data_IF_108675285389
#
_entry.id   IF_108675285389
#
_cell.length_a   1.000
_cell.length_b   1.000
_cell.length_c   1.000
_cell.angle_alpha   90.00
_cell.angle_beta   90.00
_cell.angle_gamma   90.00
#
_symmetry.space_group_name_H-M   'P 1'
#
loop_
_entity.id
_entity.type
_entity.pdbx_description
1 polymer ?
#
# COMPACT_ATOMS: atom_id res chain seq x y z
N UNK A 1 -23.76 18.19 8.63
CA UNK A 1 -23.20 17.47 8.25
C UNK A 1 -22.80 16.43 8.20
N UNK A 2 -23.03 15.22 7.68
CA UNK A 2 -22.57 14.44 7.88
C UNK A 2 -21.03 14.19 7.37
N UNK A 3 -20.18 13.43 8.33
CA UNK A 3 -18.87 13.37 7.78
C UNK A 3 -18.41 12.77 6.90
N UNK A 4 -17.29 12.94 6.13
CA UNK A 4 -16.81 12.39 4.96
C UNK A 4 -16.07 11.21 5.73
N UNK A 5 -16.59 9.93 4.54
CA UNK A 5 -16.21 8.48 4.61
C UNK A 5 -15.14 7.73 3.77
N UNK A 6 -14.05 7.38 4.85
CA UNK A 6 -12.99 6.62 4.30
C UNK A 6 -12.56 5.34 4.49
N UNK A 7 -12.47 4.59 3.41
CA UNK A 7 -11.40 3.30 3.69
C UNK A 7 -10.18 3.35 3.60
N UNK A 8 -9.43 2.64 4.78
CA UNK A 8 -8.33 2.05 4.86
C UNK A 8 -7.96 0.66 4.77
N UNK A 9 -7.26 0.08 3.65
CA UNK A 9 -6.80 -1.51 3.96
C UNK A 9 -5.52 -1.38 4.66
N UNK A 10 -5.26 -2.91 5.08
CA UNK A 10 -4.07 -2.89 5.74
C UNK A 10 -3.35 -1.97 7.35
N UNK A 11 -4.10 -1.69 8.27
CA UNK A 11 -4.39 -0.59 8.60
C UNK A 11 -4.56 -1.08 9.97
N UNK A 12 -3.84 -2.22 10.49
CA UNK A 12 -3.77 -3.04 12.16
C UNK A 12 -2.38 -2.16 12.02
N UNK A 13 -1.36 -1.93 11.13
CA UNK A 13 -0.19 -1.21 11.58
C UNK A 13 0.66 -0.20 10.59
N UNK A 14 1.69 -0.20 11.10
CA UNK A 14 2.76 0.56 9.84
C UNK A 14 2.02 1.55 9.10
N UNK A 15 2.29 1.82 8.05
CA UNK A 15 1.71 3.04 7.46
C UNK A 15 0.23 3.06 7.28
N UNK A 16 -0.61 2.21 7.03
CA UNK A 16 -2.08 1.62 7.26
C UNK A 16 -2.45 2.40 8.29
N UNK A 17 -2.05 2.23 9.45
CA UNK A 17 -2.29 2.86 10.86
C UNK A 17 -1.70 3.85 10.67
N UNK A 18 -0.98 4.47 10.57
CA UNK A 18 -0.82 5.83 10.04
C UNK A 18 -2.18 7.07 9.14
N UNK A 19 -2.01 6.50 8.07
CA UNK A 19 -3.05 6.77 7.01
C UNK A 19 -4.83 6.83 7.71
N UNK A 20 -4.69 5.75 8.71
CA UNK A 20 -6.22 5.68 9.39
C UNK A 20 -6.12 7.03 10.10
N UNK A 21 -4.85 7.14 10.80
CA UNK A 21 -4.85 7.93 12.08
C UNK A 21 -4.77 9.51 11.47
N UNK A 22 -4.41 9.73 10.25
CA UNK A 22 -4.73 10.90 9.53
C UNK A 22 -5.87 11.26 9.40
N UNK A 23 -6.69 9.85 8.53
CA UNK A 23 -7.54 10.14 8.56
C UNK A 23 -8.88 10.45 9.28
N UNK A 24 -8.78 9.76 10.27
CA UNK A 24 -9.77 10.27 11.80
C UNK A 24 -8.86 11.60 12.21
N UNK A 25 -8.04 12.28 11.72
CA UNK A 25 -7.32 13.41 12.35
C UNK A 25 -8.00 14.54 11.74
N UNK A 26 -7.91 14.22 10.42
CA UNK A 26 -8.87 15.11 9.63
C UNK A 26 -10.39 15.37 9.97
N UNK A 27 -11.01 14.08 10.54
CA UNK A 27 -12.47 14.21 10.53
C UNK A 27 -13.69 13.52 9.35
N UNK A 28 -12.74 12.41 9.09
CA UNK A 28 -13.31 11.01 8.38
C UNK A 28 -13.98 10.37 9.21
N UNK A 29 -15.35 10.17 8.54
CA UNK A 29 -15.47 8.63 9.59
C UNK A 29 -14.99 7.29 8.80
N UNK A 30 -14.84 6.80 9.59
CA UNK A 30 -13.60 5.58 9.08
C UNK A 30 -13.57 4.15 8.68
N UNK A 31 -13.65 3.37 8.14
CA UNK A 31 -14.22 2.05 7.86
C UNK A 31 -12.17 1.16 7.34
N UNK A 32 -12.25 0.58 9.12
CA UNK A 32 -10.21 0.09 8.68
C UNK A 32 -10.60 -1.57 8.59
N UNK A 33 -9.79 -2.11 7.45
CA UNK A 33 -9.64 -3.67 7.11
C UNK A 33 -8.24 -4.16 7.45
N UNK A 34 -7.82 -5.65 7.67
CA UNK A 34 -6.94 -6.18 7.69
C UNK A 34 -6.95 -7.62 8.00
N UNK A 35 -6.64 -8.10 7.62
CA UNK A 35 -6.52 -9.80 7.62
C UNK A 35 -5.91 -10.44 9.11
N UNK A 36 -6.08 -9.65 10.23
CA UNK A 36 -5.39 -9.92 11.37
C UNK A 36 -6.41 -9.49 12.29
N UNK A 37 -6.84 -9.99 13.54
CA UNK A 37 -7.55 -10.08 14.51
C UNK A 37 -6.97 -8.41 15.10
N UNK A 38 -5.79 -7.88 15.31
CA UNK A 38 -5.07 -7.06 15.48
C UNK A 38 -5.66 -5.56 14.92
N UNK A 39 -6.83 -5.58 14.01
CA UNK A 39 -7.39 -4.36 13.55
C UNK A 39 -7.98 -3.93 14.35
N UNK A 40 -8.95 -4.50 15.33
CA UNK A 40 -10.14 -3.98 16.06
C UNK A 40 -9.05 -3.07 17.42
N UNK A 41 -7.83 -3.29 17.81
CA UNK A 41 -7.10 -3.04 18.99
C UNK A 41 -6.64 -1.58 17.70
N UNK A 42 -6.28 -1.43 16.34
CA UNK A 42 -6.12 -0.50 15.91
C UNK A 42 -7.04 0.05 16.09
N UNK A 43 -8.44 0.10 15.64
CA UNK A 43 -9.87 0.85 15.66
C UNK A 43 -9.92 1.61 16.77
N UNK A 44 -9.71 1.24 18.06
CA UNK A 44 -9.97 1.47 19.39
C UNK A 44 -8.68 2.79 19.92
N UNK A 45 -7.87 2.83 19.02
CA UNK A 45 -6.71 3.59 18.88
C UNK A 45 -7.56 5.28 18.21
N UNK A 46 -8.08 4.86 16.82
CA UNK A 46 -8.56 5.62 15.86
C UNK A 46 -9.59 6.36 16.65
N UNK A 47 -10.29 5.64 17.59
CA UNK A 47 -11.84 6.04 18.41
C UNK A 47 -11.22 7.58 19.05
N UNK A 48 -10.27 7.62 19.41
CA UNK A 48 -9.48 8.66 20.40
C UNK A 48 -10.14 10.23 19.42
N UNK A 49 -9.99 9.93 18.16
CA UNK A 49 -10.08 10.97 17.61
C UNK A 49 -11.59 11.91 16.92
N UNK A 50 -12.37 10.87 17.53
CA UNK A 50 -13.79 11.36 17.73
C UNK A 50 -14.95 11.48 16.74
N UNK A 51 -14.07 10.33 15.86
CA UNK A 51 -14.75 10.14 14.89
C UNK A 51 -15.82 8.50 14.44
N UNK A 52 -16.60 8.43 13.57
CA UNK A 52 -16.61 7.33 13.77
C UNK A 52 -15.72 6.05 13.16
N UNK A 53 -15.37 4.84 13.55
CA UNK A 53 -14.37 3.98 13.57
C UNK A 53 -15.78 3.10 13.61
N UNK A 54 -15.53 1.90 12.11
CA UNK A 54 -16.02 0.46 12.10
C UNK A 54 -14.34 -0.47 11.93
N UNK A 55 -14.33 -1.64 12.28
CA UNK A 55 -13.06 -1.97 11.58
C UNK A 55 -13.67 -3.80 10.67
N UNK A 56 -13.21 -4.16 10.23
CA UNK A 56 -12.99 -5.40 9.63
C UNK A 56 -12.01 -5.96 9.80
N UNK A 57 -12.08 -7.41 10.00
CA UNK A 57 -11.41 -8.58 9.70
C UNK A 57 -11.53 -9.31 8.48
N UNK A 58 -10.83 -9.31 7.47
CA UNK A 58 -11.13 -9.28 5.77
C UNK A 58 -9.57 -9.78 5.11
N UNK A 59 -9.49 -10.92 4.46
CA UNK A 59 -8.77 -11.23 3.38
C UNK A 59 -8.97 -10.57 1.96
N UNK A 60 -8.18 -9.63 1.90
CA UNK A 60 -8.87 -9.05 0.18
C UNK A 60 -7.66 -9.63 -0.33
N UNK A 61 -6.93 -10.75 -0.45
CA UNK A 61 -6.52 -11.70 -1.16
C UNK A 61 -7.63 -12.01 -2.24
N UNK A 62 -8.73 -11.71 -2.02
CA UNK A 62 -10.21 -12.60 -2.50
C UNK A 62 -11.39 -11.57 -2.95
N UNK A 63 -12.25 -11.97 -3.59
CA UNK A 63 -12.98 -11.28 -4.12
C UNK A 63 -13.94 -11.20 -2.91
N UNK A 64 -14.31 -12.23 -2.25
CA UNK A 64 -15.39 -12.42 -1.38
C UNK A 64 -14.84 -11.44 -0.06
N UNK A 65 -13.64 -11.64 0.27
CA UNK A 65 -12.94 -10.04 1.13
C UNK A 65 -13.44 -8.96 0.85
N UNK A 66 -12.82 -8.66 -0.38
CA UNK A 66 -13.13 -7.24 -0.72
C UNK A 66 -14.57 -6.89 -0.93
N UNK A 67 -15.40 -7.90 -1.66
CA UNK A 67 -16.86 -7.25 -1.59
C UNK A 67 -17.66 -7.90 0.26
N UNK A 68 -17.14 -8.35 1.03
CA UNK A 68 -17.23 -8.12 2.28
C UNK A 68 -16.94 -6.84 2.66
N UNK A 69 -15.80 -6.40 2.51
CA UNK A 69 -15.58 -4.81 3.20
C UNK A 69 -16.54 -3.90 2.62
N UNK A 70 -16.70 -3.55 0.99
CA UNK A 70 -17.69 -2.85 0.19
C UNK A 70 -18.56 -2.79 0.94
N UNK A 71 -19.72 -3.77 1.16
CA UNK A 71 -20.60 -4.23 1.73
C UNK A 71 -20.29 -3.85 3.59
N UNK A 72 -19.78 -3.70 4.16
CA UNK A 72 -19.32 -3.09 5.88
C UNK A 72 -19.36 -1.71 5.44
N UNK A 73 -19.11 -1.13 4.10
CA UNK A 73 -19.39 0.37 3.96
C UNK A 73 -20.92 1.03 4.25
N UNK A 74 -21.92 -0.54 3.94
CA UNK A 74 -23.29 -0.08 4.71
C UNK A 74 -24.16 0.85 3.80
N UNK A 75 -23.61 1.15 2.39
CA UNK A 75 -24.51 2.19 1.41
C UNK A 75 -23.85 3.84 1.64
N UNK A 76 -23.12 3.79 2.39
CA UNK A 76 -22.43 5.21 2.57
C UNK A 76 -21.64 5.41 1.03
N UNK A 77 -21.44 6.60 0.78
CA UNK A 77 -20.66 7.24 -0.17
C UNK A 77 -19.20 7.59 0.54
N UNK A 78 -18.16 6.49 -0.63
CA UNK A 78 -16.59 6.58 -0.31
C UNK A 78 -16.06 7.76 -0.57
N UNK A 79 -15.73 8.46 -0.01
CA UNK A 79 -14.95 10.03 -0.32
C UNK A 79 -13.57 9.82 -0.08
N UNK A 80 -13.15 9.20 0.16
CA UNK A 80 -11.16 8.53 0.24
C UNK A 80 -11.32 7.01 0.51
N UNK A 81 -10.37 6.33 -0.09
CA UNK A 81 -9.62 5.12 -0.36
C UNK A 81 -8.35 5.27 0.29
N UNK A 82 -7.56 4.68 0.75
CA UNK A 82 -6.37 3.96 1.27
C UNK A 82 -5.83 2.39 0.98
N UNK A 83 -5.45 2.06 -0.33
CA UNK A 83 -5.50 1.22 -0.84
C UNK A 83 -3.94 0.79 -0.23
N UNK A 84 -3.73 0.26 0.90
CA UNK A 84 -2.41 0.22 1.31
C UNK A 84 -2.25 -1.07 1.40
N UNK A 85 -3.29 -1.99 1.65
CA UNK A 85 -3.08 -3.63 1.81
C UNK A 85 -2.06 -4.33 1.11
N UNK A 86 -0.92 -4.95 1.81
CA UNK A 86 0.17 -5.92 0.83
C UNK A 86 1.14 -6.69 1.52
N UNK A 87 1.55 -7.62 0.70
CA UNK A 87 2.02 -8.72 1.32
C UNK A 87 3.80 -8.52 0.59
N UNK A 88 4.60 -9.23 1.35
CA UNK A 88 5.84 -9.30 0.87
C UNK A 88 6.25 -10.51 1.03
N UNK A 89 7.21 -10.90 0.62
CA UNK A 89 7.71 -12.78 0.43
C UNK A 89 9.47 -12.57 0.42
N UNK A 90 10.03 -12.53 1.04
CA UNK A 90 11.67 -12.96 0.50
C UNK A 90 12.04 -14.14 0.22
N UNK A 91 13.45 -15.27 0.15
CA UNK A 91 13.56 -16.18 -0.30
C UNK A 91 13.93 -16.18 -1.52
N UNK A 92 14.90 -17.38 -2.12
CA UNK A 92 14.64 -17.52 -3.22
C UNK A 92 13.90 -18.42 -3.85
N UNK A 93 13.25 -17.42 -5.11
CA UNK A 93 11.95 -17.99 -5.68
C UNK A 93 11.70 -19.49 -6.08
N UNK A 94 12.50 -20.71 -5.82
CA UNK A 94 12.60 -22.01 -6.47
C UNK A 94 12.34 -22.33 -4.87
N UNK A 95 12.58 -21.76 -4.03
CA UNK A 95 12.17 -22.01 -2.67
C UNK A 95 11.09 -22.14 -1.52
N UNK A 96 10.44 -20.58 -2.43
CA UNK A 96 9.02 -20.31 -1.98
C UNK A 96 8.07 -21.04 -1.74
N UNK A 97 7.50 -21.45 -0.84
CA UNK A 97 6.22 -22.04 -0.95
C UNK A 97 4.97 -21.63 -2.07
N UNK A 98 3.98 -22.01 -3.05
CA UNK A 98 3.37 -22.15 -4.11
C UNK A 98 2.33 -21.25 -3.28
N UNK A 99 1.66 -21.49 -2.22
CA UNK A 99 0.73 -20.78 -1.55
C UNK A 99 1.11 -19.28 -1.17
N UNK A 100 2.31 -19.36 -0.54
CA UNK A 100 2.89 -18.10 -0.16
C UNK A 100 2.64 -16.96 -1.27
N UNK A 101 3.79 -17.13 -2.36
CA UNK A 101 3.91 -16.25 -3.03
C UNK A 101 2.68 -15.99 -3.98
N UNK A 102 1.73 -17.10 -4.21
CA UNK A 102 0.29 -16.98 -4.87
C UNK A 102 -0.64 -15.63 -3.80
N UNK A 103 -0.44 -15.61 -2.55
CA UNK A 103 -1.08 -15.11 -1.75
C UNK A 103 -0.75 -13.43 -2.15
N UNK A 104 0.46 -13.34 -1.73
CA UNK A 104 1.41 -12.56 -2.55
C UNK A 104 0.73 -11.51 -3.73
N UNK A 105 0.24 -12.19 -4.38
CA UNK A 105 -0.23 -11.85 -5.86
C UNK A 105 -1.58 -11.38 -6.05
N UNK A 106 -2.32 -12.51 -5.40
CA UNK A 106 -3.63 -12.13 -5.01
C UNK A 106 -4.02 -10.86 -4.20
N UNK A 107 -3.43 -10.99 -2.97
CA UNK A 107 -3.42 -9.24 -2.07
C UNK A 107 -3.31 -8.12 -3.41
N UNK A 108 -1.54 -8.35 -3.94
CA UNK A 108 -1.09 -6.91 -4.05
C UNK A 108 -1.77 -6.67 -5.60
N UNK A 109 -2.07 -7.74 -6.10
CA UNK A 109 -2.34 -7.40 -7.78
C UNK A 109 -4.14 -7.47 -7.86
N UNK A 110 -4.38 -8.71 -7.78
CA UNK A 110 -6.01 -9.17 -7.86
C UNK A 110 -6.71 -8.35 -6.37
N UNK A 111 -6.82 -8.07 -5.62
CA UNK A 111 -7.64 -7.74 -4.61
C UNK A 111 -7.23 -6.48 -4.81
N UNK A 112 -5.99 -5.76 -4.73
CA UNK A 112 -5.95 -4.28 -5.11
C UNK A 112 -7.18 -3.86 -6.79
N UNK A 113 -6.55 -4.77 -7.37
CA UNK A 113 -7.29 -4.17 -8.88
C UNK A 113 -8.70 -4.17 -9.08
N UNK A 114 -8.97 -5.18 -8.07
CA UNK A 114 -10.96 -5.17 -8.03
C UNK A 114 -11.29 -4.59 -7.04
N UNK A 115 -10.65 -3.77 -5.99
CA UNK A 115 -11.06 -2.68 -5.02
C UNK A 115 -10.96 -1.63 -5.73
N UNK A 116 -10.13 -1.23 -6.55
CA UNK A 116 -9.89 -0.02 -7.01
C UNK A 116 -11.14 0.25 -8.50
N UNK A 117 -11.31 -1.00 -9.41
CA UNK A 117 -12.09 -0.99 -10.08
C UNK A 117 -14.24 -0.32 -9.52
N UNK A 118 -13.95 -1.07 -8.50
CA UNK A 118 -15.40 -0.90 -7.99
C UNK A 118 -15.47 0.49 -7.01
N UNK A 119 -14.28 0.94 -6.65
CA UNK A 119 -14.89 1.95 -5.91
C UNK A 119 -14.58 3.59 -6.78
N UNK A 120 -13.39 3.27 -7.58
CA UNK A 120 -13.12 4.19 -8.93
C UNK A 120 -14.44 4.33 -9.85
N UNK A 121 -15.02 3.38 -10.16
CA UNK A 121 -16.36 3.53 -10.95
C UNK A 121 -17.61 4.36 -10.42
N UNK A 122 -17.94 4.59 -9.15
CA UNK A 122 -18.49 5.61 -8.42
C UNK A 122 -18.26 6.48 -7.98
N UNK A 123 -16.80 6.86 -7.98
CA UNK A 123 -15.79 8.48 -7.73
C UNK A 123 -16.05 8.92 -8.95
N UNK A 124 -15.49 8.15 -10.17
CA UNK A 124 -15.81 8.53 -11.93
C UNK A 124 -17.01 9.27 -11.92
N UNK A 125 -17.94 8.66 -11.89
CA UNK A 125 -19.73 8.48 -11.99
C UNK A 125 -20.16 10.07 -11.25
N UNK A 126 -19.49 9.92 -10.29
CA UNK A 126 -19.81 11.15 -9.31
C UNK A 126 -18.61 12.79 -9.77
N UNK A 127 -18.06 12.63 -10.49
CA UNK A 127 -16.87 13.51 -10.29
C UNK A 127 -16.53 13.99 -8.71
N UNK A 128 -16.14 12.81 -7.96
CA UNK A 128 -15.93 13.40 -6.34
C UNK A 128 -15.02 12.19 -5.78
N UNK A 129 -14.22 12.25 -5.68
CA UNK A 129 -13.15 10.97 -4.49
C UNK A 129 -11.78 11.33 -4.65
N UNK A 130 -11.08 10.51 -3.80
CA UNK A 130 -9.87 10.49 -3.25
C UNK A 130 -9.33 9.04 -3.05
N UNK A 131 -8.32 9.05 -3.84
CA UNK A 131 -7.51 7.22 -3.53
C UNK A 131 -6.39 7.60 -3.49
N UNK A 132 -6.01 7.04 -2.51
CA UNK A 132 -3.94 6.56 -2.29
C UNK A 132 -3.92 4.90 -2.64
N UNK A 133 -2.81 4.90 -3.45
CA UNK A 133 -2.38 3.64 -3.52
C UNK A 133 -1.05 3.53 -2.96
N UNK A 134 -0.74 2.34 -2.59
CA UNK A 134 0.77 2.09 -1.76
C UNK A 134 1.51 1.19 -2.55
N UNK A 135 1.91 1.58 -4.15
CA UNK A 135 3.35 1.16 -4.70
C UNK A 135 4.31 1.00 -3.95
N UNK A 136 5.71 1.21 -4.31
CA UNK A 136 6.70 1.03 -3.79
C UNK A 136 7.98 1.57 -4.73
N UNK A 137 9.02 1.95 -4.51
CA UNK A 137 10.38 2.08 -5.01
C UNK A 137 10.65 0.33 -5.69
N UNK A 138 10.18 -0.43 -5.41
CA UNK A 138 10.93 -2.32 -5.60
C UNK A 138 10.29 -2.31 -6.69
N UNK A 139 9.05 -1.83 -7.05
CA UNK A 139 8.26 -1.71 -8.51
C UNK A 139 8.92 -1.23 -9.70
N UNK A 140 10.56 -0.70 -9.62
CA UNK A 140 11.56 -0.10 -10.04
C UNK A 140 12.95 -1.32 -10.45
N UNK A 141 12.85 -1.94 -9.84
CA UNK A 141 14.08 -3.33 -9.53
C UNK A 141 13.62 -4.57 -9.60
N UNK A 142 14.28 -4.98 -10.58
CA UNK A 142 13.94 -6.77 -10.53
C UNK A 142 14.68 -7.01 -9.08
N UNK A 143 13.62 -7.98 -8.59
CA UNK A 143 14.02 -8.07 -6.67
C UNK A 143 14.46 -9.56 -7.05
N UNK A 144 15.92 -9.83 -6.80
CA UNK A 144 16.45 -10.78 -6.45
C UNK A 144 15.84 -11.06 -5.13
N UNK A 145 15.84 -12.47 -4.77
CA UNK A 145 14.73 -12.85 -3.29
C UNK A 145 13.82 -12.23 -2.54
N UNK A 146 13.08 -11.25 -3.60
CA UNK A 146 11.58 -11.18 -3.59
C UNK A 146 11.21 -10.68 -5.10
N UNK A 147 11.39 -11.54 -6.17
CA UNK A 147 10.92 -11.82 -7.09
C UNK A 147 9.54 -11.09 -7.53
N UNK A 148 8.58 -11.97 -6.76
CA UNK A 148 7.07 -11.80 -7.04
C UNK A 148 6.94 -10.73 -6.36
N UNK A 149 7.39 -9.96 -5.29
CA UNK A 149 7.04 -8.88 -4.78
C UNK A 149 7.01 -7.80 -5.60
N UNK A 150 8.27 -7.65 -5.85
CA UNK A 150 8.44 -6.56 -6.85
C UNK A 150 7.99 -6.55 -8.17
N UNK A 151 7.20 -7.51 -8.54
CA UNK A 151 6.71 -7.60 -9.70
C UNK A 151 5.68 -7.07 -9.73
N UNK A 152 4.54 -7.28 -8.35
CA UNK A 152 3.40 -6.85 -7.92
C UNK A 152 3.93 -5.59 -7.70
N UNK A 153 4.55 -5.07 -7.43
CA UNK A 153 4.77 -3.59 -7.04
C UNK A 153 5.05 -2.86 -8.41
N UNK A 154 6.12 -3.53 -9.18
CA UNK A 154 5.92 -3.12 -10.87
C UNK A 154 4.43 -2.73 -11.35
N UNK A 155 3.40 -4.04 -11.34
CA UNK A 155 2.40 -3.76 -11.66
C UNK A 155 1.61 -2.51 -11.29
N UNK A 156 1.18 -3.09 -9.96
CA UNK A 156 0.60 -1.51 -9.03
C UNK A 156 1.29 -0.16 -9.57
N UNK A 157 2.55 0.48 -9.96
CA UNK A 157 2.97 1.28 -9.86
C UNK A 157 2.31 1.62 -11.76
N UNK A 158 2.78 1.12 -12.55
CA UNK A 158 2.14 0.86 -14.08
C UNK A 158 1.17 1.31 -14.05
N UNK A 159 0.11 -0.08 -13.36
CA UNK A 159 -1.31 0.13 -13.51
C UNK A 159 -2.16 1.41 -12.85
N UNK A 160 -1.55 2.00 -11.87
CA UNK A 160 -1.79 3.09 -11.20
C UNK A 160 -1.64 4.33 -12.37
N UNK A 161 -0.78 4.02 -13.07
CA UNK A 161 -0.04 5.60 -13.46
C UNK A 161 -1.25 5.36 -14.88
N UNK A 162 -1.49 4.09 -15.49
CA UNK A 162 -2.63 4.39 -16.60
C UNK A 162 -3.90 4.86 -16.13
N UNK A 163 -3.98 4.32 -15.08
CA UNK A 163 -5.57 4.43 -14.88
C UNK A 163 -5.78 6.17 -14.86
N UNK A 164 -4.56 6.42 -13.96
CA UNK A 164 -4.57 8.45 -13.82
C UNK A 164 -5.01 8.81 -15.22
N UNK A 165 -4.03 8.10 -16.56
CA UNK A 165 -4.42 8.93 -17.80
C UNK A 165 -5.83 8.73 -18.12
N UNK A 166 -6.37 7.60 -17.80
CA UNK A 166 -7.73 6.83 -18.12
C UNK A 166 -8.91 8.11 -17.57
N UNK A 167 -8.88 8.51 -16.29
CA UNK A 167 -9.76 9.14 -15.46
C UNK A 167 -9.18 10.56 -15.88
N UNK A 168 -8.03 10.95 -16.09
CA UNK A 168 -8.25 12.47 -16.69
C UNK A 168 -8.75 13.65 -16.80
N UNK A 169 -9.61 13.18 -17.12
CA UNK A 169 -11.26 14.04 -17.51
C UNK A 169 -12.06 14.29 -16.46
N UNK A 170 -11.52 13.72 -14.89
CA UNK A 170 -12.92 13.80 -14.21
C UNK A 170 -11.86 14.40 -13.09
N UNK A 171 -12.02 15.75 -13.43
CA UNK A 171 -11.27 16.81 -12.45
C UNK A 171 -11.56 17.07 -10.31
N UNK A 172 -12.70 15.90 -10.46
CA UNK A 172 -13.08 16.03 -9.25
C UNK A 172 -12.69 14.46 -8.88
N UNK A 173 -11.71 14.03 -9.21
CA UNK A 173 -11.19 12.41 -8.73
C UNK A 173 -9.35 12.88 -8.99
N UNK A 174 -8.71 12.13 -7.59
CA UNK A 174 -8.06 12.56 -7.46
C UNK A 174 -6.91 10.78 -7.54
N UNK A 175 -6.28 10.27 -7.96
CA UNK A 175 -5.70 8.88 -7.77
C UNK A 175 -4.20 9.52 -7.29
N UNK A 176 -3.61 8.92 -6.21
CA UNK A 176 -2.29 9.39 -5.84
C UNK A 176 -1.50 8.04 -5.30
N UNK A 177 -0.05 7.78 -6.40
CA UNK A 177 0.88 6.49 -6.03
C UNK A 177 1.45 6.68 -4.90
N UNK A 178 1.60 6.57 -3.96
CA UNK A 178 2.66 6.28 -2.81
C UNK A 178 3.67 5.47 -2.95
N UNK A 179 4.73 5.89 -3.18
CA UNK A 179 6.08 4.73 -3.66
C UNK A 179 6.55 4.97 -2.56
N UNK A 180 7.27 4.15 -1.15
CA UNK A 180 7.94 4.82 -0.27
C UNK A 180 9.17 3.43 -0.77
N UNK A 181 10.43 3.62 0.14
CA UNK A 181 11.88 2.91 0.29
C UNK A 181 11.05 1.63 1.23
N UNK A 182 12.19 1.58 1.78
CA UNK A 182 12.39 0.23 3.47
C UNK A 182 11.80 1.55 4.25
N UNK A 183 10.78 0.41 4.75
CA UNK A 183 9.67 1.23 6.28
C UNK A 183 9.69 0.39 7.28
N UNK A 184 10.31 1.17 8.73
CA UNK A 184 10.24 0.27 9.74
C UNK A 184 8.90 0.01 10.17
N UNK A 185 8.58 -1.32 9.58
CA UNK A 185 7.06 -1.42 10.28
C UNK A 185 7.01 -3.33 9.92
N UNK A 186 5.80 -4.32 10.70
CA UNK A 186 6.20 -5.50 10.62
C UNK A 186 6.19 -6.15 9.27
N UNK A 187 6.40 -5.62 8.13
CA UNK A 187 6.49 -6.09 6.81
C UNK A 187 7.93 -7.28 6.60
N UNK A 188 9.03 -6.82 7.31
CA UNK A 188 10.09 -7.80 6.78
C UNK A 188 10.01 -8.41 8.04
N UNK A 189 9.90 -8.66 8.66
CA UNK A 189 8.99 -9.76 9.68
C UNK A 189 8.15 -11.03 8.50
N UNK A 190 6.81 -10.23 8.60
CA UNK A 190 5.72 -11.23 8.14
C UNK A 190 6.22 -11.37 6.49
N UNK A 191 7.52 -11.28 6.07
CA UNK A 191 7.93 -11.37 4.70
C UNK A 191 9.29 -12.67 4.47
N UNK A 192 9.26 -12.77 6.05
CA UNK A 192 10.42 -13.77 6.27
C UNK A 192 11.92 -13.06 6.03
N UNK A 193 12.14 -11.84 6.14
CA UNK A 193 13.38 -11.28 6.05
C UNK A 193 14.33 -10.27 7.06
N UNK A 194 13.76 -10.81 8.18
CA UNK A 194 14.62 -10.37 9.58
C UNK A 194 16.09 -10.38 9.41
N UNK A 195 16.44 -11.77 8.42
CA UNK A 195 18.52 -11.81 8.36
C UNK A 195 18.92 -11.48 7.38
N UNK A 196 18.31 -10.26 6.70
CA UNK A 196 18.30 -9.48 5.16
C UNK A 196 19.11 -8.64 5.35
N UNK A 197 20.17 -8.09 5.07
CA UNK A 197 20.72 -6.50 4.85
C UNK A 197 19.69 -5.63 5.09
N UNK A 198 18.79 -5.29 4.33
CA UNK A 198 17.59 -4.66 4.31
C UNK A 198 16.15 -4.44 5.45
N UNK A 199 16.29 -5.54 5.64
CA UNK A 199 15.64 -6.15 6.85
C UNK A 199 15.62 -6.13 7.95
N UNK A 200 17.26 -6.23 8.74
CA UNK A 200 17.55 -5.69 9.31
C UNK A 200 18.59 -4.11 9.87
N UNK A 201 18.11 -3.37 8.68
CA UNK A 201 18.82 -2.08 8.66
C UNK A 201 18.21 -1.24 9.53
N UNK A 202 18.84 -0.57 10.24
CA UNK A 202 17.98 -0.04 11.33
C UNK A 202 17.86 1.47 10.94
N UNK A 203 18.41 2.30 9.59
CA UNK A 203 17.50 3.16 9.14
C UNK A 203 16.73 3.49 8.03
N UNK A 204 15.85 2.32 8.34
CA UNK A 204 14.15 2.30 7.49
C UNK A 204 13.58 4.01 7.74
N UNK A 205 12.66 4.20 7.06
CA UNK A 205 12.10 5.25 7.25
C UNK A 205 10.39 5.04 8.22
N UNK A 206 10.59 6.18 8.85
CA UNK A 206 9.42 5.94 9.84
C UNK A 206 7.75 6.23 8.66
N UNK A 207 6.93 4.71 9.76
CA UNK A 207 5.91 4.81 8.53
C UNK A 207 5.06 5.84 9.22
N UNK A 208 5.23 6.75 10.05
CA UNK A 208 4.24 8.02 10.10
C UNK A 208 4.78 9.40 8.79
N UNK A 209 5.86 9.29 9.00
CA UNK A 209 6.67 9.99 7.76
C UNK A 209 5.95 9.51 6.43
N UNK A 210 5.90 8.65 6.27
CA UNK A 210 5.95 7.68 5.06
C UNK A 210 4.37 8.46 4.82
N UNK A 211 3.42 8.22 5.58
CA UNK A 211 1.75 7.86 5.53
C UNK A 211 1.68 9.53 5.28
N UNK A 212 2.52 10.72 6.17
CA UNK A 212 2.19 11.97 5.87
C UNK A 212 2.56 12.42 4.54
N UNK A 213 3.76 12.59 3.96
CA UNK A 213 4.01 12.32 2.70
C UNK A 213 2.91 12.00 1.46
N UNK A 214 2.43 10.39 1.71
CA UNK A 214 1.31 10.26 1.26
C UNK A 214 0.00 10.76 0.95
N UNK A 215 -0.63 10.97 2.09
CA UNK A 215 -1.52 12.28 2.77
C UNK A 215 -1.59 13.51 2.24
N UNK A 216 -0.70 14.04 1.98
CA UNK A 216 -0.37 15.64 1.90
C UNK A 216 0.04 15.95 0.02
N UNK A 217 0.68 14.75 -0.49
CA UNK A 217 0.55 14.39 -1.88
C UNK A 217 -1.15 14.36 -2.48
N UNK A 218 -1.79 13.66 -1.96
CA UNK A 218 -3.03 13.34 -2.33
C UNK A 218 -4.05 14.38 -2.04
N UNK A 219 -3.83 15.35 -0.73
CA UNK A 219 -4.61 16.54 -0.75
C UNK A 219 -4.47 17.45 -1.65
N UNK A 220 -2.94 17.27 -2.09
CA UNK A 220 -1.94 18.17 -2.89
C UNK A 220 -2.90 18.06 -4.43
N UNK A 221 -3.42 16.86 -4.79
CA UNK A 221 -3.65 16.34 -6.17
C UNK A 221 -2.77 15.61 -6.79
N UNK A 222 -1.43 15.31 -6.43
CA UNK A 222 -0.48 14.77 -6.81
C UNK A 222 -0.77 13.42 -7.55
N UNK A 223 -0.47 12.97 -8.94
CA UNK A 223 0.02 11.65 -9.16
C UNK A 223 0.33 11.21 -8.44
N UNK A 224 1.75 11.24 -7.99
CA UNK A 224 2.75 10.31 -7.47
C UNK A 224 3.29 10.82 -6.56
N UNK A 225 4.04 9.90 -5.35
CA UNK A 225 5.22 10.87 -4.31
C UNK A 225 5.93 9.10 -4.29
N UNK A 226 7.37 9.71 -4.54
CA UNK A 226 8.68 8.84 -3.84
C UNK A 226 8.76 9.70 -2.79
N UNK A 227 8.63 8.50 -1.26
CA UNK A 227 8.76 9.21 0.38
C UNK A 227 10.06 8.77 0.18
N UNK A 228 11.19 10.21 0.94
CA UNK A 228 12.32 10.26 1.26
C UNK A 228 12.85 10.57 -0.38
N UNK A 229 13.60 11.55 0.22
CA UNK A 229 14.73 11.91 -1.13
C UNK A 229 15.81 11.22 -1.35
N UNK A 230 16.21 10.11 -0.97
CA UNK A 230 17.43 9.19 -0.96
C UNK A 230 16.94 8.03 -2.00
N UNK A 231 15.21 7.95 -1.78
CA UNK A 231 14.23 7.04 -2.33
C UNK A 231 14.04 7.38 -3.96
N UNK A 232 13.98 8.77 -3.80
CA UNK A 232 14.13 9.84 -5.16
C UNK A 232 15.00 9.57 -6.13
N UNK A 233 16.31 9.43 -5.67
CA UNK A 233 17.52 9.57 -6.43
C UNK A 233 17.87 8.19 -6.80
N UNK A 234 17.22 7.25 -6.04
CA UNK A 234 17.07 5.98 -6.54
C UNK A 234 16.14 5.25 -7.86
N UNK A 235 15.06 5.64 -6.99
CA UNK A 235 14.40 5.47 -8.64
C UNK A 235 14.73 5.94 -9.64
N UNK A 236 15.55 7.55 -9.27
CA UNK A 236 15.28 7.91 -10.99
C UNK A 236 16.47 7.42 -11.38
N UNK A 237 17.27 6.85 -10.56
CA UNK A 237 19.07 5.92 -11.21
C UNK A 237 18.42 4.76 -11.71
N UNK A 238 17.49 3.97 -11.06
CA UNK A 238 17.00 2.55 -11.55
C UNK A 238 16.70 2.90 -13.00
N UNK A 239 15.78 3.69 -13.46
CA UNK A 239 15.07 4.10 -14.72
C UNK A 239 16.18 4.29 -15.74
N UNK A 240 17.55 4.38 -15.56
CA UNK A 240 18.80 4.53 -16.54
C UNK A 240 20.03 3.24 -16.62
N UNK A 241 19.32 2.29 -15.48
CA UNK A 241 20.15 1.27 -15.00
C UNK A 241 19.78 -0.25 -15.58
N UNK A 242 21.36 -0.93 -15.81
CA UNK A 242 20.80 -1.97 -16.77
C UNK A 242 20.15 -3.11 -15.41
N UNK A 243 18.99 -3.66 -15.49
CA UNK A 243 18.61 -4.81 -14.71
C UNK A 243 19.49 -5.71 -14.15
N UNK A 244 20.32 -5.97 -14.99
CA UNK A 244 21.30 -7.01 -14.35
C UNK A 244 22.17 -6.72 -13.22
N UNK A 245 22.29 -5.64 -13.50
CA UNK A 245 23.25 -4.53 -11.95
C UNK A 245 22.27 -4.36 -11.54
N UNK A 246 20.65 -3.80 -11.83
CA UNK A 246 20.30 -3.67 -10.57
C UNK A 246 19.54 -4.68 -9.58
N UNK A 247 19.13 -6.30 -10.41
CA UNK A 247 19.12 -7.28 -9.75
C UNK A 247 20.09 -7.79 -8.61
N UNK A 248 21.66 -7.79 -9.39
CA UNK A 248 23.13 -7.89 -8.37
C UNK A 248 22.70 -7.04 -7.18
N UNK A 249 22.32 -5.75 -7.03
CA UNK A 249 22.71 -4.89 -6.17
C UNK A 249 21.32 -5.33 -5.25
N UNK A 250 20.10 -5.86 -6.03
CA UNK A 250 18.69 -6.29 -4.90
C UNK A 250 19.24 -7.46 -4.17
N UNK A 251 20.25 -8.30 -5.06
CA UNK A 251 20.58 -9.42 -4.42
C UNK A 251 21.65 -9.50 -3.26
N UNK A 252 22.64 -8.20 -2.87
CA UNK A 252 23.07 -8.20 -1.99
C UNK A 252 22.19 -7.64 -0.47
N UNK A 253 20.78 -6.95 -0.92
CA UNK A 253 20.02 -6.64 0.24
C UNK A 253 19.67 -7.43 0.86
N UNK A 254 19.06 -8.41 -0.42
CA UNK A 254 17.87 -9.08 0.14
C UNK A 254 17.94 -10.57 0.22
N UNK A 255 19.23 -11.14 0.36
CA UNK A 255 19.98 -12.69 0.18
C UNK A 255 19.70 -12.79 1.61
N UNK A 256 19.22 -14.12 2.06
CA UNK A 256 18.92 -14.64 3.50
C UNK A 256 20.43 -14.84 3.70
N UNK A 257 20.60 -14.40 4.97
CA UNK A 257 21.99 -14.43 6.35
C UNK A 257 22.48 -13.61 5.60
N UNK A 258 22.37 -11.88 5.07
CA UNK A 258 23.39 -10.89 4.55
C UNK A 258 23.05 -9.93 6.02
N UNK A 259 22.02 -10.30 6.71
CA UNK A 259 22.20 -9.20 8.39
C UNK A 259 23.58 -9.51 8.90
N UNK A 260 24.71 -8.33 8.94
CA UNK A 260 25.40 -8.23 9.69
C UNK A 260 25.37 -7.43 11.16
#
# INVERSE_FOLDING_TARGET
MANKFAIITGASTGIGFELATLAAKDGYDILVAADEALIESAAQDFRQFGTSVDSLEADLSTFEGVDGLLAAAKGRQIDLLCANAGRGLGEAFLDQDIAEWRKVIDTNVVGTSYLLQKVLRDMVARNDGKVLVTGSIAGYIPGAFQAVYNGTKSYVDSFVAAIQNEIKESDGVTLTNLMPGPVETEFFDRAHMLDTSVGADPKKSDPADVAKDGWDALMAGKAAIVSGWKNKIQSAVANITPNAVLAEQHRKMAEPGTAE
#
